data_IF_615823934186
#
_entry.id   IF_615823934186
#
_cell.length_a   1.000
_cell.length_b   1.000
_cell.length_c   1.000
_cell.angle_alpha   90.00
_cell.angle_beta   90.00
_cell.angle_gamma   90.00
#
_symmetry.space_group_name_H-M   'P 1'
#
loop_
_entity.id
_entity.type
_entity.pdbx_description
1 polymer ?
#
# COMPACT_ATOMS: atom_id res chain seq x y z
N UNK A 1 10.51 29.88 -4.55
CA UNK A 1 10.95 28.77 -5.34
C UNK A 1 10.38 27.66 -4.87
N UNK A 2 9.64 27.25 -6.08
CA UNK A 2 8.34 26.36 -6.03
C UNK A 2 8.81 24.82 -5.43
N UNK A 3 8.72 24.59 -4.46
CA UNK A 3 9.46 22.97 -3.81
C UNK A 3 8.41 22.02 -5.25
N UNK A 4 8.58 21.63 -6.19
CA UNK A 4 7.94 20.50 -6.92
C UNK A 4 8.08 19.52 -6.24
N UNK A 5 7.18 18.94 -5.72
CA UNK A 5 6.50 17.61 -4.99
C UNK A 5 6.77 16.76 -5.91
N UNK A 6 7.60 16.30 -5.85
CA UNK A 6 8.10 14.91 -6.82
C UNK A 6 7.82 13.88 -6.31
N UNK A 7 7.00 13.05 -7.57
CA UNK A 7 6.12 12.36 -7.11
C UNK A 7 6.92 10.88 -6.43
N UNK A 8 5.86 10.31 -5.43
CA UNK A 8 7.38 9.58 -4.88
C UNK A 8 7.42 7.99 -5.43
N UNK A 9 8.24 7.73 -5.32
CA UNK A 9 9.12 6.52 -6.53
C UNK A 9 9.05 5.40 -5.48
N UNK A 10 8.96 3.72 -6.24
CA UNK A 10 9.08 2.53 -5.36
C UNK A 10 8.78 1.80 -6.95
N UNK A 11 8.61 0.39 -6.65
CA UNK A 11 8.10 -0.96 -7.33
C UNK A 11 6.79 -0.73 -7.50
N UNK A 12 6.52 -1.25 -8.47
CA UNK A 12 5.02 -1.75 -8.70
C UNK A 12 4.41 -3.13 -7.69
N UNK A 13 3.38 -3.35 -7.42
CA UNK A 13 2.16 -4.12 -6.69
C UNK A 13 1.19 -4.35 -7.43
N UNK A 14 0.37 -5.58 -7.78
CA UNK A 14 -0.90 -5.92 -8.18
C UNK A 14 -1.72 -5.89 -6.63
N UNK A 15 -2.93 -5.22 -6.79
CA UNK A 15 -3.89 -5.57 -5.97
C UNK A 15 -5.07 -6.71 -6.53
N UNK A 16 -5.28 -7.71 -5.37
CA UNK A 16 -6.02 -8.94 -5.51
C UNK A 16 -7.06 -8.67 -4.86
N UNK A 17 -8.56 -8.85 -5.44
CA UNK A 17 -9.91 -8.52 -5.11
C UNK A 17 -9.83 -9.87 -4.74
N UNK A 18 -10.96 -9.85 -3.88
CA UNK A 18 -12.09 -10.55 -3.82
C UNK A 18 -12.86 -11.69 -5.63
N UNK A 19 -13.10 -12.39 -5.97
CA UNK A 19 -13.33 -12.51 -7.29
C UNK A 19 -14.89 -12.65 -7.47
N UNK A 20 -15.83 -12.37 -6.37
CA UNK A 20 -17.16 -12.44 -5.91
C UNK A 20 -17.51 -11.14 -6.40
N UNK A 21 -16.63 -10.32 -6.28
CA UNK A 21 -16.74 -8.63 -6.60
C UNK A 21 -16.99 -8.08 -5.19
N UNK A 22 -17.14 -8.19 -4.02
CA UNK A 22 -17.52 -7.60 -2.77
C UNK A 22 -16.02 -7.05 -3.10
N UNK A 23 -16.60 -5.40 -1.74
CA UNK A 23 -15.65 -4.24 -1.69
C UNK A 23 -16.66 -3.90 -0.17
N UNK A 24 -15.28 -3.71 0.55
CA UNK A 24 -15.49 -3.34 1.75
C UNK A 24 -14.16 -1.93 1.94
N UNK A 25 -13.59 -1.65 1.09
CA UNK A 25 -13.05 -0.55 1.39
C UNK A 25 -13.63 0.70 1.65
N UNK A 26 -14.65 1.18 1.79
CA UNK A 26 -15.32 2.21 1.37
C UNK A 26 -14.72 3.27 0.13
N UNK A 27 -15.28 2.88 -0.61
CA UNK A 27 -14.76 3.61 -1.74
C UNK A 27 -12.88 3.95 -1.61
N UNK A 28 -12.16 3.14 -1.11
CA UNK A 28 -10.60 2.81 -0.55
C UNK A 28 -9.65 2.99 -2.30
N UNK A 29 -8.35 2.86 -1.97
CA UNK A 29 -7.75 3.26 -3.03
C UNK A 29 -8.00 1.72 -3.91
N UNK A 30 -8.16 0.66 -3.25
CA UNK A 30 -8.61 -0.68 -4.26
C UNK A 30 -10.19 -0.61 -5.07
N UNK A 31 -10.89 -0.15 -4.65
CA UNK A 31 -12.09 0.43 -5.16
C UNK A 31 -11.77 0.95 -6.40
N UNK A 32 -10.70 1.55 -7.03
CA UNK A 32 -10.65 2.63 -8.17
C UNK A 32 -9.45 1.88 -9.01
N UNK A 33 -8.31 1.39 -8.51
CA UNK A 33 -6.86 0.87 -8.92
C UNK A 33 -6.60 -0.70 -9.26
N UNK A 34 -6.01 -1.28 -9.99
CA UNK A 34 -5.48 -1.79 -9.98
C UNK A 34 -4.15 -2.52 -9.62
N UNK A 35 -3.29 -1.29 -9.05
CA UNK A 35 -2.01 -1.68 -9.36
C UNK A 35 -1.35 -0.26 -8.07
N UNK A 36 -0.33 -0.52 -7.61
CA UNK A 36 -0.06 0.23 -6.20
C UNK A 36 1.70 0.87 -6.77
N UNK A 37 2.05 2.27 -6.02
CA UNK A 37 3.57 2.02 -6.19
C UNK A 37 3.60 1.86 -4.51
N UNK A 38 4.46 0.40 -4.13
CA UNK A 38 5.24 0.50 -3.10
C UNK A 38 6.55 1.26 -2.80
N UNK A 39 6.28 2.03 -2.20
CA UNK A 39 7.67 2.96 -1.35
C UNK A 39 7.70 2.64 -0.16
N UNK A 40 8.97 2.97 0.43
CA UNK A 40 9.48 2.95 1.82
C UNK A 40 11.27 2.81 2.01
N UNK A 41 11.47 2.03 3.31
CA UNK A 41 12.95 1.62 3.27
C UNK A 41 12.93 0.19 2.58
N UNK A 42 14.28 -0.04 2.22
CA UNK A 42 14.52 -1.34 1.34
C UNK A 42 13.76 -1.24 0.38
N UNK A 43 13.22 -0.32 -0.62
CA UNK A 43 12.46 -0.47 -1.59
C UNK A 43 13.93 0.33 -2.62
N UNK A 44 14.43 -0.06 -3.63
CA UNK A 44 15.31 0.77 -4.10
C UNK A 44 14.16 1.30 -5.88
N UNK A 45 14.13 2.30 -5.77
CA UNK A 45 12.81 2.89 -6.34
C UNK A 45 13.21 3.08 -7.96
N UNK A 46 11.96 2.47 -8.62
CA UNK A 46 12.40 2.45 -10.15
C UNK A 46 10.89 3.35 -10.99
N UNK A 47 9.96 3.17 -10.43
CA UNK A 47 8.44 3.89 -10.88
C UNK A 47 8.17 4.46 -10.15
N UNK A 48 7.51 5.69 -11.03
CA UNK A 48 6.99 7.15 -10.28
C UNK A 48 5.16 6.31 -9.91
N UNK A 49 4.95 6.72 -8.36
CA UNK A 49 3.39 6.80 -8.54
C UNK A 49 2.61 7.69 -9.18
N UNK A 50 1.32 7.59 -9.79
CA UNK A 50 0.52 7.98 -10.68
C UNK A 50 -0.79 8.25 -10.31
N UNK A 51 -1.97 8.65 -10.31
CA UNK A 51 -3.05 8.76 -10.10
C UNK A 51 -3.61 7.12 -10.43
N UNK A 52 -3.38 6.65 -11.37
CA UNK A 52 -3.58 4.84 -11.39
C UNK A 52 -2.77 4.41 -10.48
N UNK A 53 -2.07 4.35 -10.39
CA UNK A 53 -1.01 4.00 -9.40
C UNK A 53 -0.26 4.20 -8.01
N UNK A 54 -1.36 4.51 -6.91
CA UNK A 54 -1.48 5.38 -6.08
C UNK A 54 -0.43 4.78 -5.18
N UNK A 55 0.45 5.69 -4.69
CA UNK A 55 1.62 4.95 -3.82
C UNK A 55 0.97 4.25 -2.42
N UNK A 56 1.86 3.41 -1.93
CA UNK A 56 1.65 2.58 -0.49
C UNK A 56 2.72 2.19 0.05
N UNK A 57 2.81 2.71 1.52
CA UNK A 57 3.75 2.09 2.51
C UNK A 57 3.73 0.70 2.98
N UNK A 58 5.00 -0.10 2.94
CA UNK A 58 4.69 -1.22 4.14
C UNK A 58 4.59 -0.90 5.37
N UNK A 59 3.99 -1.00 6.19
CA UNK A 59 3.98 -1.06 7.87
C UNK A 59 3.84 -2.42 8.41
N UNK A 60 4.78 -2.02 9.73
CA UNK A 60 5.30 -3.53 10.40
C UNK A 60 4.88 -2.96 11.56
N UNK A 61 3.83 -3.36 12.54
CA UNK A 61 3.19 -2.98 13.82
C UNK A 61 3.37 -4.03 14.30
N UNK A 62 3.96 -4.08 15.89
CA UNK A 62 3.45 -4.97 16.53
C UNK A 62 1.96 -4.78 17.31
N UNK A 63 1.15 -6.17 16.83
CA UNK A 63 -0.33 -5.89 17.37
C UNK A 63 -0.07 -5.97 19.02
N UNK A 64 -1.72 -5.86 19.32
CA UNK A 64 -2.33 -6.50 20.42
C UNK A 64 -1.76 -8.31 20.73
N UNK A 65 -0.79 -8.39 21.82
CA UNK A 65 -0.35 -9.88 22.13
C UNK A 65 0.69 -10.12 21.22
N UNK A 66 1.56 -9.44 21.01
CA UNK A 66 2.58 -9.42 20.58
C UNK A 66 3.71 -9.97 19.30
N UNK A 67 2.47 -9.91 17.96
CA UNK A 67 2.27 -10.14 16.78
C UNK A 67 2.91 -9.18 16.07
N UNK A 68 3.46 -9.68 14.67
CA UNK A 68 4.41 -8.59 14.23
C UNK A 68 2.94 -8.50 13.09
N UNK A 69 1.90 -7.70 12.45
CA UNK A 69 1.04 -7.50 11.55
C UNK A 69 1.88 -6.79 10.23
N UNK A 70 1.95 -7.02 9.58
CA UNK A 70 3.14 -6.57 8.71
C UNK A 70 1.51 -5.91 7.24
N UNK A 71 1.37 -4.98 6.96
CA UNK A 71 0.73 -4.70 5.90
C UNK A 71 0.80 -3.50 4.75
N UNK A 72 0.10 -3.46 4.17
CA UNK A 72 0.53 -2.21 3.26
C UNK A 72 -0.58 -1.10 3.56
N UNK A 73 -0.49 0.50 3.50
CA UNK A 73 -1.31 1.74 3.19
C UNK A 73 -1.31 2.58 2.46
N UNK A 74 -2.28 3.22 1.98
CA UNK A 74 -2.25 4.53 1.36
C UNK A 74 -1.09 5.57 2.05
N UNK A 75 -0.10 6.08 1.50
CA UNK A 75 0.82 7.41 2.33
C UNK A 75 -0.56 8.92 2.11
N UNK A 76 -0.86 8.90 2.83
CA UNK A 76 -1.85 10.36 3.30
C UNK A 76 -0.62 11.85 2.55
N UNK A 77 -1.65 12.74 1.90
CA UNK A 77 -0.30 14.03 1.71
C UNK A 77 -0.05 14.21 3.06
N UNK A 78 0.93 15.19 3.30
CA UNK A 78 1.57 15.81 4.48
C UNK A 78 0.71 16.53 5.07
N UNK A 79 -0.25 17.41 4.87
CA UNK A 79 -0.88 18.26 4.77
C UNK A 79 -2.22 18.13 6.12
N UNK A 80 -2.94 16.29 6.02
CA UNK A 80 -3.90 15.76 6.33
C UNK A 80 -3.36 14.85 7.57
N UNK A 81 -4.45 15.06 8.66
CA UNK A 81 -4.22 13.88 9.32
C UNK A 81 -4.37 12.18 9.13
N UNK A 82 -2.98 11.48 8.78
CA UNK A 82 -3.04 10.36 8.61
C UNK A 82 -4.26 9.48 8.83
N UNK A 83 -5.08 9.11 7.94
CA UNK A 83 -6.28 8.66 8.44
C UNK A 83 -6.21 7.20 9.24
N UNK A 84 -6.75 6.67 9.89
CA UNK A 84 -6.73 5.02 10.40
C UNK A 84 -6.92 4.48 9.36
N UNK A 85 -6.42 3.43 8.47
CA UNK A 85 -6.44 2.88 7.22
C UNK A 85 -6.86 1.43 8.27
N UNK A 86 -8.21 0.79 7.59
CA UNK A 86 -8.82 -0.40 8.04
C UNK A 86 -8.46 -1.38 6.51
N UNK A 87 -8.35 -3.09 6.86
CA UNK A 87 -8.48 -3.74 6.18
C UNK A 87 -9.47 -3.62 5.36
N UNK A 88 -9.86 -3.84 4.18
CA UNK A 88 -10.74 -3.97 3.47
C UNK A 88 -11.33 -5.49 2.23
N UNK A 89 -10.72 -6.27 3.15
CA UNK A 89 -10.48 -7.63 2.22
C UNK A 89 -9.60 -7.56 0.98
N UNK A 90 -8.32 -6.74 0.34
CA UNK A 90 -7.99 -6.49 -0.18
C UNK A 90 -6.57 -7.08 -0.06
N UNK A 91 -5.87 -7.48 -1.18
CA UNK A 91 -4.23 -7.82 -0.93
C UNK A 91 -3.07 -6.98 -1.96
N UNK A 92 -1.82 -6.60 -1.70
CA UNK A 92 -1.08 -6.59 -2.90
C UNK A 92 0.05 -7.53 -2.44
N UNK A 93 0.88 -7.65 -4.06
CA UNK A 93 1.93 -8.70 -4.61
C UNK A 93 2.49 -8.15 -5.44
N UNK A 94 3.89 -8.36 -5.45
CA UNK A 94 5.05 -7.82 -6.22
C UNK A 94 5.81 -9.23 -6.69
N UNK A 95 5.99 -9.96 -7.59
CA UNK A 95 7.33 -11.15 -7.68
C UNK A 95 8.71 -10.10 -7.50
N UNK A 96 8.91 -9.04 -7.42
CA UNK A 96 9.98 -8.14 -7.24
C UNK A 96 10.62 -8.93 -5.82
N UNK A 97 11.92 -9.22 -5.53
CA UNK A 97 12.63 -9.65 -4.65
C UNK A 97 12.70 -8.25 -3.72
N UNK A 98 12.00 -7.24 -3.92
CA UNK A 98 12.38 -6.36 -3.04
C UNK A 98 11.11 -5.75 -1.83
N UNK A 99 10.06 -6.56 -2.98
CA UNK A 99 8.47 -6.60 -2.11
C UNK A 99 9.21 -7.63 -1.29
N UNK A 100 9.31 -8.49 -1.17
CA UNK A 100 9.12 -9.77 0.08
C UNK A 100 9.87 -9.16 0.73
N UNK A 101 11.57 -8.74 0.92
CA UNK A 101 12.14 -8.21 1.53
C UNK A 101 11.80 -6.99 2.54
N UNK A 102 11.07 -6.12 1.67
CA UNK A 102 10.35 -5.04 2.91
C UNK A 102 9.25 -5.36 3.42
N UNK A 103 8.69 -6.75 3.06
CA UNK A 103 7.57 -6.86 3.90
C UNK A 103 7.90 -8.16 4.71
N UNK A 104 9.29 -8.76 4.85
CA UNK A 104 9.80 -9.82 5.66
C UNK A 104 9.01 -11.00 5.57
N UNK A 105 8.00 -11.50 4.75
CA UNK A 105 7.28 -12.45 4.06
C UNK A 105 7.51 -12.41 2.75
N UNK A 106 7.17 -13.84 2.42
CA UNK A 106 6.68 -14.51 1.14
C UNK A 106 5.48 -14.49 0.90
N UNK A 107 4.69 -13.91 -0.35
CA UNK A 107 3.43 -13.84 -0.49
C UNK A 107 2.82 -12.56 -0.34
N UNK A 108 1.48 -12.61 -0.75
CA UNK A 108 0.35 -11.26 -0.65
C UNK A 108 0.57 -10.56 0.58
N UNK A 109 0.35 -9.41 0.95
CA UNK A 109 0.38 -8.72 2.86
C UNK A 109 -0.83 -8.00 2.02
N UNK A 110 -1.90 -7.61 3.18
CA UNK A 110 -3.32 -6.72 3.43
C UNK A 110 -2.50 -5.68 2.90
N UNK A 111 -3.99 -5.19 2.27
CA UNK A 111 -4.07 -3.74 1.84
C UNK A 111 -5.32 -2.90 2.82
N UNK A 112 -4.59 -2.18 3.68
CA UNK A 112 -5.60 -1.63 4.70
C UNK A 112 -5.97 0.27 3.85
N UNK A 113 -6.84 0.18 3.27
CA UNK A 113 -7.24 1.52 2.64
C UNK A 113 -8.86 2.18 2.86
N UNK A 114 -9.51 0.95 3.71
CA UNK A 114 -10.71 1.64 4.19
C UNK A 114 -10.69 2.87 4.98
N UNK A 115 -11.15 3.35 4.97
CA UNK A 115 -11.82 4.74 5.99
C UNK A 115 -12.95 5.01 6.42
N UNK A 116 -12.76 5.18 7.87
CA UNK A 116 -14.36 5.60 8.15
C UNK A 116 -14.37 7.06 8.55
#
# INVERSE_FOLDING_TARGET
>A
MSNATTAPKGITALIYRNALGADFSNQGISARVMEVTVIGEGIDPVFEATEERPAVRIVKNESFHRETVTHAEPVAPEDEPAPWYMFGGTFIFSSDSRFRRAAGQYGAIPLHDRRE
#
